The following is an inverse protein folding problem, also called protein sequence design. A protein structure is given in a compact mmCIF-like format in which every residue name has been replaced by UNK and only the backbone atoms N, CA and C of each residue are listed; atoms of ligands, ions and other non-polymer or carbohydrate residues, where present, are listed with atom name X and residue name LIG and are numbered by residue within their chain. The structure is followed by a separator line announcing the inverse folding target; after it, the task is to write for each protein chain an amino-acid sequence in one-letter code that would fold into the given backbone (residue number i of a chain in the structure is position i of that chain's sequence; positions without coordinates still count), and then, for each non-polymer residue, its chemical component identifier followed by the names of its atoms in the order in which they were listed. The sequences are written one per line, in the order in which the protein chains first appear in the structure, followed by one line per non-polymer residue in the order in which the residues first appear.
data_IF_412514740738
#
_entry.id   IF_412514740738
#
_cell.length_a   1.000
_cell.length_b   1.000
_cell.length_c   1.000
_cell.angle_alpha   90.00
_cell.angle_beta   90.00
_cell.angle_gamma   90.00
#
_symmetry.space_group_name_H-M   'P 1'
#
loop_
_entity.id
_entity.type
_entity.pdbx_description
1 polymer ?
#
# COMPACT_ATOMS: atom_id res chain seq x y z
N UNK A 1 -51.43 -16.82 -37.11
CA UNK A 1 -50.03 -16.21 -36.80
C UNK A 1 -48.69 -17.16 -36.53
N UNK A 2 -47.54 -16.70 -37.17
CA UNK A 2 -46.52 -17.90 -37.20
C UNK A 2 -45.13 -17.65 -36.13
N UNK A 3 -45.25 -18.05 -34.73
CA UNK A 3 -44.73 -18.03 -33.67
C UNK A 3 -43.22 -18.67 -33.75
N UNK A 4 -42.15 -18.19 -33.33
CA UNK A 4 -40.52 -18.58 -33.83
C UNK A 4 -40.60 -20.36 -32.66
N UNK A 5 -39.93 -21.39 -33.15
CA UNK A 5 -39.84 -22.31 -32.09
C UNK A 5 -38.76 -21.76 -31.23
N UNK A 6 -38.48 -22.43 -29.99
CA UNK A 6 -37.11 -21.78 -28.95
C UNK A 6 -36.08 -22.24 -29.74
N UNK A 7 -34.95 -21.20 -29.43
CA UNK A 7 -33.49 -21.09 -30.00
C UNK A 7 -33.02 -22.44 -29.52
N UNK A 8 -32.87 -23.31 -28.55
CA UNK A 8 -32.07 -23.65 -27.48
C UNK A 8 -32.40 -25.26 -28.00
N UNK A 9 -33.92 -25.54 -27.86
CA UNK A 9 -34.53 -27.37 -28.49
C UNK A 9 -34.76 -27.34 -29.40
N UNK A 10 -35.60 -26.14 -30.08
CA UNK A 10 -36.24 -26.10 -31.62
C UNK A 10 -37.54 -26.92 -31.65
N UNK A 11 -37.97 -27.15 -30.15
CA UNK A 11 -39.56 -27.72 -30.31
C UNK A 11 -41.14 -26.84 -29.58
N UNK A 12 -40.94 -26.28 -28.81
CA UNK A 12 -42.25 -25.43 -28.64
C UNK A 12 -41.96 -23.50 -28.77
N UNK A 13 -43.06 -23.09 -29.68
CA UNK A 13 -43.00 -21.73 -29.53
C UNK A 13 -43.35 -21.44 -28.41
N UNK A 14 -42.77 -20.26 -27.97
CA UNK A 14 -43.06 -19.67 -26.86
C UNK A 14 -44.73 -19.06 -26.52
N UNK A 15 -45.02 -19.29 -25.57
CA UNK A 15 -46.59 -19.18 -25.20
C UNK A 15 -47.48 -20.40 -24.80
N UNK A 16 -47.32 -21.50 -25.45
CA UNK A 16 -48.40 -22.80 -25.11
C UNK A 16 -47.57 -23.73 -24.00
N UNK A 17 -46.77 -23.99 -23.07
CA UNK A 17 -45.90 -24.13 -22.09
C UNK A 17 -44.44 -23.55 -22.28
N UNK A 18 -44.37 -22.69 -20.26
CA UNK A 18 -42.95 -22.45 -20.49
C UNK A 18 -41.76 -23.22 -20.81
N UNK A 19 -41.06 -22.83 -21.61
CA UNK A 19 -39.74 -23.45 -22.33
C UNK A 19 -38.70 -22.79 -21.54
N UNK A 20 -37.96 -23.48 -20.55
CA UNK A 20 -36.93 -22.62 -19.61
C UNK A 20 -35.74 -22.50 -20.49
N UNK A 21 -35.24 -23.00 -21.50
CA UNK A 21 -33.87 -23.05 -21.69
C UNK A 21 -33.46 -21.99 -22.64
N UNK A 22 -34.59 -20.57 -23.39
CA UNK A 22 -33.98 -19.22 -23.25
C UNK A 22 -33.66 -18.48 -22.14
N UNK A 23 -34.70 -18.83 -21.20
CA UNK A 23 -34.59 -17.68 -19.97
C UNK A 23 -33.57 -18.73 -18.86
N UNK A 24 -33.24 -19.65 -19.28
CA UNK A 24 -31.88 -20.29 -18.39
C UNK A 24 -30.82 -20.01 -19.48
N UNK A 25 -30.54 -19.99 -21.15
CA UNK A 25 -29.76 -19.40 -21.39
C UNK A 25 -29.63 -17.50 -21.31
N UNK A 26 -30.44 -16.47 -20.89
CA UNK A 26 -30.27 -15.18 -20.74
C UNK A 26 -29.96 -15.04 -19.35
N UNK A 27 -30.63 -16.17 -18.52
CA UNK A 27 -29.58 -16.15 -16.88
C UNK A 27 -28.14 -15.80 -16.96
N UNK A 28 -27.41 -17.21 -17.30
CA UNK A 28 -26.20 -17.27 -17.18
C UNK A 28 -25.58 -16.59 -18.55
N UNK A 29 -26.02 -15.94 -19.33
CA UNK A 29 -25.11 -14.93 -20.26
C UNK A 29 -25.18 -13.49 -19.28
N UNK A 30 -26.57 -13.04 -18.02
CA UNK A 30 -26.24 -11.98 -17.53
C UNK A 30 -25.62 -12.38 -16.52
N UNK A 31 -25.02 -13.60 -15.96
CA UNK A 31 -24.13 -14.20 -14.70
C UNK A 31 -23.13 -13.84 -15.36
N UNK A 32 -22.37 -14.35 -16.36
CA UNK A 32 -21.37 -14.00 -17.38
C UNK A 32 -20.87 -12.87 -17.59
N UNK A 33 -21.65 -11.72 -17.79
CA UNK A 33 -21.77 -10.61 -18.12
C UNK A 33 -21.46 -9.63 -16.56
N UNK A 34 -22.12 -9.77 -15.81
CA UNK A 34 -21.99 -9.25 -14.11
C UNK A 34 -20.52 -9.86 -14.20
N UNK A 35 -20.44 -11.01 -13.88
CA UNK A 35 -18.73 -11.26 -13.76
C UNK A 35 -17.48 -10.97 -13.94
N UNK A 36 -17.93 -10.38 -15.55
CA UNK A 36 -16.72 -10.19 -16.69
C UNK A 36 -16.76 -8.60 -16.47
N UNK A 37 -18.13 -7.30 -16.20
CA UNK A 37 -18.28 -6.75 -15.92
C UNK A 37 -17.57 -6.01 -14.56
N UNK A 38 -18.65 -6.65 -13.12
CA UNK A 38 -18.26 -5.90 -12.07
C UNK A 38 -17.15 -5.92 -11.43
N UNK A 39 -16.70 -7.74 -11.26
CA UNK A 39 -16.09 -7.86 -10.57
C UNK A 39 -14.43 -7.65 -11.03
N UNK A 40 -14.09 -7.57 -12.27
CA UNK A 40 -13.20 -6.75 -13.02
C UNK A 40 -12.76 -5.96 -12.92
N UNK A 41 -14.43 -4.95 -12.97
CA UNK A 41 -14.07 -3.36 -12.41
C UNK A 41 -13.51 -3.45 -10.68
N UNK A 42 -14.31 -4.16 -10.24
CA UNK A 42 -14.00 -3.76 -8.74
C UNK A 42 -12.52 -4.01 -8.27
N UNK A 43 -12.39 -5.79 -8.81
CA UNK A 43 -10.84 -5.57 -8.62
C UNK A 43 -9.46 -4.72 -9.05
N UNK A 44 -9.89 -4.29 -10.44
CA UNK A 44 -9.15 -2.96 -10.88
C UNK A 44 -9.04 -1.90 -10.38
N UNK A 45 -10.04 -1.57 -9.83
CA UNK A 45 -10.79 -0.48 -8.94
C UNK A 45 -9.85 -0.46 -7.59
N UNK A 46 -10.04 -1.82 -6.64
CA UNK A 46 -9.00 -2.38 -5.43
C UNK A 46 -7.66 -2.54 -5.67
N UNK A 47 -7.03 -2.72 -6.69
CA UNK A 47 -5.91 -2.75 -7.08
C UNK A 47 -4.74 -1.23 -7.19
N UNK A 48 -6.13 -0.76 -7.72
CA UNK A 48 -5.52 0.77 -8.44
C UNK A 48 -4.99 1.66 -7.04
N UNK A 49 -6.64 1.73 -6.08
CA UNK A 49 -6.70 2.22 -4.99
C UNK A 49 -5.79 1.43 -3.84
N UNK A 50 -5.15 0.49 -3.78
CA UNK A 50 -4.50 -0.08 -2.82
C UNK A 50 -2.64 0.55 -2.95
N UNK A 51 -2.55 0.45 -4.23
CA UNK A 51 -1.45 0.85 -4.55
C UNK A 51 -0.85 1.99 -4.62
N UNK A 52 -2.15 3.07 -4.76
CA UNK A 52 -1.56 4.31 -4.42
C UNK A 52 -1.98 4.61 -3.66
N UNK A 53 -2.88 3.72 -2.41
CA UNK A 53 -2.64 4.41 -1.38
C UNK A 53 -1.35 4.13 -0.50
N UNK A 54 -0.83 2.47 -0.92
CA UNK A 54 0.42 1.97 -0.38
C UNK A 54 1.74 3.26 -0.61
N UNK A 55 1.73 3.56 -1.89
CA UNK A 55 2.76 4.67 -2.80
C UNK A 55 2.53 5.84 -2.02
N UNK A 56 1.39 6.50 -1.26
CA UNK A 56 1.22 7.85 -0.45
C UNK A 56 2.28 7.77 0.86
N UNK A 57 1.60 6.00 1.33
CA UNK A 57 1.91 6.18 3.24
C UNK A 57 3.24 6.09 2.71
N UNK A 58 4.07 5.11 2.10
CA UNK A 58 5.57 5.09 1.90
C UNK A 58 6.30 6.30 1.85
N UNK A 59 5.46 6.74 0.82
CA UNK A 59 6.35 8.34 0.07
C UNK A 59 6.26 9.54 1.54
N UNK A 60 5.48 9.20 2.16
CA UNK A 60 5.03 10.10 3.46
C UNK A 60 6.20 9.94 4.95
N UNK A 61 6.10 8.18 4.58
CA UNK A 61 7.00 7.91 5.64
C UNK A 61 8.74 8.11 5.39
N UNK A 62 9.05 7.72 3.82
CA UNK A 62 10.77 8.57 3.49
C UNK A 62 10.96 9.56 3.80
N UNK A 63 9.89 10.70 3.52
CA UNK A 63 10.26 11.91 3.76
C UNK A 63 10.89 12.33 5.15
N UNK A 64 9.83 11.57 6.70
CA UNK A 64 10.12 11.36 7.75
C UNK A 64 11.42 10.56 7.95
N UNK A 65 11.92 9.86 7.65
CA UNK A 65 12.82 8.68 7.53
C UNK A 65 14.07 9.50 7.16
N UNK A 66 13.93 10.55 6.10
CA UNK A 66 15.12 10.84 5.82
C UNK A 66 15.59 12.47 6.44
N UNK A 67 14.28 12.69 7.21
CA UNK A 67 14.66 13.85 8.03
C UNK A 67 15.46 13.33 9.52
N UNK A 68 14.76 12.09 9.93
CA UNK A 68 15.46 11.30 11.04
C UNK A 68 16.98 11.15 11.00
N UNK A 69 16.96 10.89 9.75
CA UNK A 69 18.47 10.32 9.87
C UNK A 69 19.85 11.70 9.42
N UNK A 70 18.59 12.60 8.49
CA UNK A 70 19.82 13.77 8.77
C UNK A 70 20.14 14.72 9.94
N UNK A 71 18.70 14.52 11.42
CA UNK A 71 19.13 14.85 12.71
C UNK A 71 19.75 13.57 13.17
N UNK A 72 20.04 12.84 12.87
CA UNK A 72 20.19 11.49 13.82
C UNK A 72 22.06 12.08 13.62
N UNK A 73 22.56 12.35 12.23
CA UNK A 73 23.54 12.51 11.59
C UNK A 73 24.14 13.66 11.76
N UNK A 74 23.30 15.18 12.48
CA UNK A 74 23.97 16.39 13.06
C UNK A 74 23.89 15.97 14.31
N UNK A 75 23.47 14.76 15.07
CA UNK A 75 23.82 14.20 16.48
C UNK A 75 24.67 14.33 16.95
N UNK A 76 25.47 12.86 16.30
CA UNK A 76 26.26 11.96 16.41
C UNK A 76 27.34 12.95 15.81
N UNK A 77 27.53 13.66 14.39
CA UNK A 77 28.90 14.33 14.01
C UNK A 77 29.29 15.81 15.11
N UNK A 78 28.29 16.35 16.17
CA UNK A 78 28.35 16.98 17.23
C UNK A 78 28.87 16.33 18.43
N UNK A 79 29.32 14.91 18.59
CA UNK A 79 29.97 14.47 19.54
C UNK A 79 31.27 13.64 19.73
N UNK A 80 31.87 14.57 21.04
CA UNK A 80 33.60 14.36 20.66
C UNK A 80 33.95 13.13 20.08
N UNK A 81 35.21 13.47 19.41
CA UNK A 81 35.88 12.53 19.00
C UNK A 81 35.21 11.81 17.81
N UNK A 82 33.85 11.83 17.39
CA UNK A 82 32.98 10.87 16.29
C UNK A 82 34.13 11.07 15.23
N UNK A 83 34.10 12.18 14.51
CA UNK A 83 34.86 12.38 13.15
C UNK A 83 36.03 11.38 12.71
N UNK A 84 37.00 11.31 13.84
CA UNK A 84 38.22 10.05 14.28
C UNK A 84 37.32 8.90 14.35
N UNK A 85 36.63 8.75 15.29
CA UNK A 85 35.78 7.33 15.32
C UNK A 85 34.96 7.05 14.03
N UNK A 86 34.41 7.72 13.52
CA UNK A 86 34.03 7.40 11.63
C UNK A 86 35.05 7.12 10.92
N UNK A 87 36.00 8.31 10.60
CA UNK A 87 37.00 7.73 10.03
C UNK A 87 38.32 6.61 9.99
N UNK A 88 37.91 6.08 11.23
CA UNK A 88 38.43 4.69 11.51
C UNK A 88 37.62 3.41 11.82
N UNK A 89 35.89 3.65 10.79
CA UNK A 89 34.84 2.46 11.32
C UNK A 89 34.62 1.92 12.72
N UNK A 90 34.88 3.05 13.42
CA UNK A 90 34.51 2.96 15.11
C UNK A 90 36.04 2.36 15.84
N UNK A 91 36.95 2.05 15.44
CA UNK A 91 37.92 1.32 15.64
C UNK A 91 39.37 2.85 15.73
N UNK A 92 39.27 3.82 16.00
CA UNK A 92 40.49 4.23 16.08
C UNK A 92 41.82 4.04 17.11
N UNK A 93 43.04 4.46 16.52
CA UNK A 93 44.04 3.80 17.23
C UNK A 93 44.37 4.68 18.53
N UNK A 94 44.77 4.21 19.51
CA UNK A 94 44.77 4.67 21.17
C UNK A 94 45.49 5.51 21.07
N UNK A 95 46.59 6.23 20.06
CA UNK A 95 47.13 7.67 20.35
C UNK A 95 46.36 8.18 19.54
N UNK A 96 45.06 8.25 19.02
CA UNK A 96 44.14 9.27 18.44
C UNK A 96 43.07 9.55 19.03
N UNK A 97 42.58 8.44 19.60
CA UNK A 97 41.73 8.76 20.86
C UNK A 97 41.74 7.97 22.20
N UNK A 98 41.46 8.20 23.21
CA UNK A 98 42.54 7.66 24.65
C UNK A 98 40.77 6.30 24.84
N UNK A 99 41.26 5.11 24.88
CA UNK A 99 40.32 4.41 24.99
C UNK A 99 39.11 4.65 26.13
N UNK A 100 39.26 4.98 27.45
CA UNK A 100 38.11 5.63 27.76
C UNK A 100 37.13 6.85 27.56
N UNK A 101 37.61 7.61 26.45
CA UNK A 101 36.93 8.55 25.63
C UNK A 101 35.78 7.37 24.43
N UNK A 102 36.63 6.53 24.17
CA UNK A 102 36.47 5.43 23.23
C UNK A 102 35.25 4.44 23.78
N UNK A 103 35.38 4.00 24.77
CA UNK A 103 34.35 3.27 25.57
C UNK A 103 32.65 4.21 25.50
N UNK A 104 32.89 5.66 26.09
CA UNK A 104 32.12 6.58 26.36
C UNK A 104 31.01 7.13 25.13
N UNK A 105 32.15 7.49 23.98
CA UNK A 105 31.60 7.56 23.10
C UNK A 105 31.19 6.60 21.99
N UNK A 106 31.41 5.32 21.98
CA UNK A 106 30.23 4.04 21.83
C UNK A 106 29.09 3.87 22.70
N UNK A 107 29.27 4.08 23.42
CA UNK A 107 27.95 4.45 24.45
C UNK A 107 26.45 4.92 23.91
N UNK A 108 27.29 6.50 23.74
CA UNK A 108 26.33 7.48 23.06
C UNK A 108 25.90 7.35 21.90
N UNK A 109 27.13 6.49 21.43
CA UNK A 109 26.45 5.95 19.21
C UNK A 109 25.45 5.32 20.08
N UNK A 110 25.57 4.15 20.68
CA UNK A 110 24.50 3.37 20.63
C UNK A 110 23.14 3.86 21.19
N UNK A 111 23.21 5.01 22.03
CA UNK A 111 22.28 5.31 22.50
C UNK A 111 21.28 6.03 21.44
N UNK A 112 22.11 6.97 20.79
CA UNK A 112 21.32 7.48 19.40
C UNK A 112 21.21 6.38 18.55
N UNK A 113 21.94 5.56 18.44
CA UNK A 113 20.71 4.65 17.23
C UNK A 113 19.82 3.79 17.90
N UNK A 114 19.64 3.73 19.07
CA UNK A 114 18.40 2.73 19.81
C UNK A 114 17.19 4.10 19.50
N UNK A 115 17.50 4.88 19.66
CA UNK A 115 16.80 6.60 19.74
C UNK A 115 16.02 6.97 18.23
N UNK A 116 17.16 6.33 17.59
CA UNK A 116 16.69 6.51 15.60
C UNK A 116 15.83 5.57 15.32
N UNK A 117 16.18 4.25 15.78
CA UNK A 117 15.64 3.29 15.48
C UNK A 117 14.06 3.09 15.82
N UNK A 118 14.06 3.38 17.56
CA UNK A 118 12.10 3.82 18.02
C UNK A 118 11.78 5.16 17.57
N UNK A 119 12.61 6.18 16.64
CA UNK A 119 11.41 7.37 16.23
C UNK A 119 11.22 6.36 14.82
N UNK A 120 12.30 6.00 14.22
CA UNK A 120 11.57 5.33 13.10
C UNK A 120 10.26 4.87 13.17
N UNK A 121 10.25 3.91 13.92
CA UNK A 121 9.28 2.48 14.10
C UNK A 121 8.06 2.91 14.36
N UNK A 122 8.08 4.72 15.34
CA UNK A 122 6.88 5.46 15.78
C UNK A 122 6.26 6.26 14.74
N UNK A 123 7.24 6.68 13.48
CA UNK A 123 7.00 7.63 12.44
C UNK A 123 6.01 6.64 11.50
N UNK A 124 7.06 5.21 11.35
CA UNK A 124 6.26 4.36 10.40
C UNK A 124 4.72 3.78 10.78
N UNK A 125 4.32 3.55 12.23
CA UNK A 125 3.03 3.28 13.03
C UNK A 125 2.20 4.63 12.63
N UNK A 126 2.74 5.71 12.29
CA UNK A 126 1.74 6.89 12.77
C UNK A 126 1.47 6.80 11.12
N UNK A 127 2.23 7.05 10.09
CA UNK A 127 1.95 7.13 8.49
C UNK A 127 0.88 5.53 8.42
N UNK A 128 1.01 4.36 8.21
CA UNK A 128 0.26 2.76 8.35
C UNK A 128 -1.44 3.28 9.53
N UNK A 129 -1.20 3.68 10.24
CA UNK A 129 -2.60 4.66 10.88
C UNK A 129 -3.39 5.13 9.96
N UNK A 130 -2.36 5.93 8.87
CA UNK A 130 -3.34 6.71 7.55
C UNK A 130 -4.40 6.22 7.05
N UNK A 131 -4.17 4.72 6.52
CA UNK A 131 -4.60 3.94 5.65
C UNK A 131 -6.08 4.36 5.52
N UNK A 132 -6.84 4.16 6.60
CA UNK A 132 -8.41 4.32 6.35
C UNK A 132 -8.56 5.83 5.52
N UNK A 133 -8.03 6.87 5.90
CA UNK A 133 -8.23 8.46 5.23
C UNK A 133 -7.87 8.48 4.07
N UNK A 134 -6.74 7.37 3.83
CA UNK A 134 -5.84 7.68 2.24
C UNK A 134 -6.30 6.78 1.54
N UNK A 135 -7.09 5.85 1.70
CA UNK A 135 -7.98 5.09 0.87
C UNK A 135 -9.52 5.41 0.97
N UNK A 136 -10.13 6.27 2.11
CA UNK A 136 -11.56 7.14 1.55
C UNK A 136 -10.87 8.42 0.77
N UNK A 137 -10.05 8.71 0.71
CA UNK A 137 -9.68 10.06 -0.13
C UNK A 137 -9.48 9.44 -1.72
N UNK A 138 -9.10 8.30 -2.39
CA UNK A 138 -8.55 7.72 -3.06
C UNK A 138 -9.91 6.69 -3.82
N UNK A 139 -11.26 6.43 -2.58
CA UNK A 139 -11.98 6.18 -3.30
C UNK A 139 -13.19 7.07 -3.56
N UNK A 140 -12.91 8.12 -2.81
CA UNK A 140 -13.91 9.64 -3.43
C UNK A 140 -13.54 10.33 -4.48
N UNK A 141 -12.44 10.08 -5.40
CA UNK A 141 -12.26 10.07 -7.28
C UNK A 141 -12.87 9.11 -7.73
N UNK A 142 -13.07 7.88 -7.11
CA UNK A 142 -13.68 7.02 -8.37
C UNK A 142 -15.13 7.32 -8.80
N UNK A 143 -15.23 7.77 -9.85
CA UNK A 143 -17.10 8.46 -10.42
C UNK A 143 -17.13 7.17 -11.39
N UNK A 144 -18.70 6.69 -10.40
CA UNK A 144 -19.66 5.31 -11.29
C UNK A 144 -20.99 6.26 -11.66
N UNK A 145 -20.98 6.33 -12.98
CA UNK A 145 -22.22 6.55 -13.13
C UNK A 145 -23.15 5.18 -13.57
N UNK A 146 -24.73 5.41 -13.69
CA UNK A 146 -25.68 4.79 -14.00
C UNK A 146 -25.76 5.21 -14.92
N UNK A 147 -26.38 3.76 -15.97
CA UNK A 147 -27.24 4.40 -17.27
C UNK A 147 -28.35 5.55 -17.51
N UNK A 148 -28.73 5.48 -16.21
CA UNK A 148 -29.91 6.92 -15.87
C UNK A 148 -29.44 8.20 -15.16
N UNK A 149 -28.16 8.48 -15.26
CA UNK A 149 -27.23 9.37 -15.04
C UNK A 149 -26.77 9.85 -15.57
#
# INVERSE_FOLDING_TARGET
DIHPNCAICGHLPPGETECPHESDRLQQAVEQAEHKWIDTWLTNVREWATNTAVAHVTNSFDSLRDRRKQEYRSHVSALPYYPQYAHYRGQPPPHIVHPSFLSALRQQVRIADDQLQRLIDEDWKACVRTYPKVLEYYYAQIDVSSPRD
#
